data_IF_475573869074
#
_entry.id   IF_475573869074
#
_cell.length_a   1.000
_cell.length_b   1.000
_cell.length_c   1.000
_cell.angle_alpha   90.00
_cell.angle_beta   90.00
_cell.angle_gamma   90.00
#
_symmetry.space_group_name_H-M   'P 1'
#
loop_
_entity.id
_entity.type
_entity.pdbx_description
1 polymer ?
#
# COMPACT_ATOMS: atom_id res chain seq x y z
N UNK A 1 -8.02 -24.17 -6.95
CA UNK A 1 -7.48 -23.88 -8.46
C UNK A 1 -7.33 -22.19 -8.02
N UNK A 2 -6.43 -21.92 -6.69
CA UNK A 2 -5.79 -20.49 -6.84
C UNK A 2 -4.57 -20.15 -5.93
N UNK A 3 -4.09 -21.29 -5.90
CA UNK A 3 -2.91 -21.96 -5.09
C UNK A 3 -1.95 -23.17 -6.35
N UNK A 4 -2.48 -23.18 -7.39
CA UNK A 4 -1.55 -23.53 -8.60
C UNK A 4 -0.59 -22.82 -9.18
N UNK A 5 -0.63 -21.50 -9.16
CA UNK A 5 0.35 -20.71 -9.54
C UNK A 5 1.28 -19.52 -8.62
N UNK A 6 0.85 -20.24 -7.32
CA UNK A 6 1.70 -19.64 -6.30
C UNK A 6 3.05 -20.32 -6.32
N UNK A 7 4.03 -19.49 -6.33
CA UNK A 7 5.70 -19.73 -6.41
C UNK A 7 6.07 -19.06 -5.94
N UNK A 8 6.81 -19.99 -4.48
CA UNK A 8 7.32 -19.71 -3.54
C UNK A 8 8.96 -18.57 -3.82
N UNK A 9 9.16 -17.40 -2.91
CA UNK A 9 10.13 -17.13 -3.48
C UNK A 9 11.74 -17.67 -3.59
N UNK A 10 12.00 -18.95 -2.83
CA UNK A 10 12.69 -20.05 -3.21
C UNK A 10 12.36 -20.37 -4.33
N UNK A 11 11.35 -21.13 -4.85
CA UNK A 11 11.08 -21.78 -6.01
C UNK A 11 11.56 -21.05 -7.40
N UNK A 12 10.94 -19.77 -7.29
CA UNK A 12 11.51 -18.72 -7.86
C UNK A 12 12.63 -18.50 -8.07
N UNK A 13 13.76 -18.95 -7.25
CA UNK A 13 14.99 -18.62 -7.33
C UNK A 13 15.95 -19.83 -7.70
N UNK A 14 15.05 -21.24 -7.82
CA UNK A 14 15.43 -22.80 -8.64
C UNK A 14 15.12 -22.36 -9.72
N UNK A 15 14.44 -22.06 -10.05
CA UNK A 15 14.24 -21.87 -11.40
C UNK A 15 14.74 -20.68 -12.33
N UNK A 16 15.11 -19.93 -11.86
CA UNK A 16 16.38 -19.09 -12.46
C UNK A 16 17.86 -19.47 -12.66
N UNK A 17 18.02 -20.57 -11.64
CA UNK A 17 19.14 -21.37 -11.62
C UNK A 17 18.76 -22.11 -12.76
N UNK A 18 18.00 -23.05 -12.94
CA UNK A 18 17.83 -24.29 -14.13
C UNK A 18 17.68 -23.70 -15.44
N UNK A 19 17.39 -23.05 -15.68
CA UNK A 19 16.91 -22.32 -17.30
C UNK A 19 18.59 -21.35 -18.24
N UNK A 20 19.61 -21.69 -18.23
CA UNK A 20 20.35 -20.93 -18.67
C UNK A 20 21.87 -21.54 -19.03
N UNK A 21 21.83 -22.68 -19.69
CA UNK A 21 22.81 -22.87 -20.68
C UNK A 21 22.57 -22.36 -22.70
N UNK A 22 23.42 -20.46 -22.33
CA UNK A 22 22.84 -20.33 -23.29
C UNK A 22 23.72 -19.13 -23.32
N UNK A 23 25.03 -18.39 -23.97
CA UNK A 23 25.75 -17.80 -24.31
C UNK A 23 25.09 -16.74 -24.50
N UNK A 24 24.82 -15.42 -23.27
CA UNK A 24 24.50 -14.32 -23.47
C UNK A 24 24.76 -13.65 -21.69
N UNK A 25 25.70 -12.54 -22.07
CA UNK A 25 26.35 -11.86 -20.90
C UNK A 25 25.33 -11.85 -19.55
N UNK A 26 26.09 -12.64 -19.09
CA UNK A 26 26.01 -12.51 -17.47
C UNK A 26 25.20 -11.36 -16.84
N UNK A 27 24.31 -11.00 -16.59
CA UNK A 27 23.99 -9.54 -15.47
C UNK A 27 24.76 -9.30 -14.57
N UNK A 28 25.86 -8.79 -14.58
CA UNK A 28 26.81 -8.86 -12.93
C UNK A 28 25.61 -8.26 -12.13
N UNK A 29 25.98 -9.53 -11.17
CA UNK A 29 25.65 -8.80 -9.96
C UNK A 29 25.51 -7.77 -9.10
N UNK A 30 25.33 -7.13 -9.74
CA UNK A 30 25.17 -4.99 -9.63
C UNK A 30 24.49 -4.30 -8.42
N UNK A 31 23.33 -4.81 -8.63
CA UNK A 31 22.60 -4.14 -7.66
C UNK A 31 22.50 -5.40 -5.85
N UNK A 32 23.38 -4.99 -5.06
CA UNK A 32 23.18 -5.43 -3.24
C UNK A 32 22.24 -5.38 -2.75
N UNK A 33 21.11 -5.49 -3.41
CA UNK A 33 20.00 -5.26 -3.17
C UNK A 33 20.02 -6.20 -1.47
N UNK A 34 20.15 -5.41 -0.35
CA UNK A 34 19.86 -6.38 0.83
C UNK A 34 18.41 -6.83 1.18
N UNK A 35 18.61 -7.33 1.96
CA UNK A 35 16.83 -8.10 2.65
C UNK A 35 16.21 -7.14 3.10
N UNK A 36 16.62 -5.98 3.35
CA UNK A 36 15.81 -4.79 4.00
C UNK A 36 14.99 -3.69 2.77
N UNK A 37 16.43 -3.97 1.60
CA UNK A 37 15.57 -3.05 0.26
C UNK A 37 14.36 -4.24 0.03
N UNK A 38 14.22 -5.46 -0.07
CA UNK A 38 13.91 -6.65 -1.54
C UNK A 38 12.74 -6.23 -0.19
N UNK A 39 12.46 -6.22 1.22
CA UNK A 39 11.55 -6.37 2.53
C UNK A 39 10.70 -4.86 2.04
N UNK A 40 11.56 -3.70 1.92
CA UNK A 40 10.72 -2.56 1.36
C UNK A 40 10.19 -2.73 -0.15
N UNK A 41 10.58 -3.07 -1.05
CA UNK A 41 9.58 -3.08 -2.29
C UNK A 41 8.72 -4.44 -2.12
N UNK A 42 8.26 -4.98 -1.11
CA UNK A 42 7.23 -5.93 -1.07
C UNK A 42 6.78 -5.37 -0.16
N UNK A 43 6.94 -4.77 0.91
CA UNK A 43 6.20 -3.86 1.61
C UNK A 43 4.59 -2.86 0.26
N UNK A 44 5.59 -2.12 0.04
CA UNK A 44 5.12 -0.68 -1.54
C UNK A 44 4.25 -1.29 -1.92
N UNK A 45 4.00 -2.93 -2.50
CA UNK A 45 3.37 -3.21 -3.68
C UNK A 45 2.37 -3.83 -2.89
N UNK A 46 2.44 -4.34 -1.31
CA UNK A 46 1.14 -4.71 -0.28
C UNK A 46 0.48 -3.54 -0.19
N UNK A 47 1.53 -2.25 0.22
CA UNK A 47 0.44 -1.28 0.66
C UNK A 47 -0.41 -0.88 -0.35
N UNK A 48 0.07 -1.09 -1.51
CA UNK A 48 -0.90 0.07 -2.79
C UNK A 48 -1.86 -1.47 -3.33
N UNK A 49 -1.83 -2.64 -3.02
CA UNK A 49 -2.83 -3.38 -3.04
C UNK A 49 -3.66 -3.34 -1.94
N UNK A 50 -3.71 -3.28 -0.46
CA UNK A 50 -3.89 -3.09 0.62
C UNK A 50 -5.01 -1.69 0.37
N UNK A 51 -4.25 -0.20 -0.45
CA UNK A 51 -4.64 0.39 -0.48
C UNK A 51 -6.49 0.52 -1.21
N UNK A 52 -5.93 -0.19 -2.63
CA UNK A 52 -7.02 0.09 -3.54
C UNK A 52 -7.97 -1.34 -2.77
N UNK A 53 -7.94 -2.40 -1.84
CA UNK A 53 -9.01 -2.72 -1.76
C UNK A 53 -10.21 -2.09 -0.41
N UNK A 54 -11.16 -2.66 -0.34
CA UNK A 54 -11.87 -2.18 0.92
C UNK A 54 -11.62 -3.11 2.49
N UNK A 55 -10.47 -2.46 3.34
CA UNK A 55 -10.86 -3.46 4.24
C UNK A 55 -11.72 -3.58 5.55
N UNK A 56 -11.33 -4.71 5.98
CA UNK A 56 -12.67 -5.26 6.92
C UNK A 56 -11.41 -5.62 8.13
N UNK A 57 -11.84 -4.69 9.31
CA UNK A 57 -10.88 -5.21 10.42
C UNK A 57 -11.12 -5.99 11.45
N UNK A 58 -10.63 -6.85 12.24
CA UNK A 58 -10.86 -7.49 13.52
C UNK A 58 -9.60 -7.17 13.86
N UNK A 59 -9.91 -6.72 15.42
CA UNK A 59 -8.92 -6.08 16.32
C UNK A 59 -8.75 -7.24 18.09
N UNK A 60 -8.10 -7.90 17.67
CA UNK A 60 -8.07 -8.85 18.77
C UNK A 60 -7.53 -8.04 19.91
N UNK A 61 -7.75 -8.41 21.16
CA UNK A 61 -7.69 -7.85 22.80
C UNK A 61 -7.03 -9.58 23.68
N UNK A 62 -5.81 -8.94 24.13
CA UNK A 62 -4.96 -10.07 24.55
C UNK A 62 -6.12 -9.83 26.12
N UNK A 63 -6.62 -10.54 27.02
CA UNK A 63 -7.62 -10.73 27.78
C UNK A 63 -6.38 -10.55 29.21
N UNK A 64 -5.28 -11.67 29.27
CA UNK A 64 -4.40 -11.15 30.35
C UNK A 64 -2.78 -11.99 29.77
N UNK A 65 -2.41 -11.55 30.48
CA UNK A 65 -0.91 -11.91 30.25
C UNK A 65 0.31 -13.30 30.52
N UNK A 66 -0.80 -13.99 31.87
CA UNK A 66 -0.86 -15.16 32.49
C UNK A 66 -1.39 -16.55 31.36
N UNK A 67 -1.38 -16.37 30.37
CA UNK A 67 -2.19 -17.63 29.02
C UNK A 67 -3.22 -17.96 29.71
N UNK A 68 -4.14 -17.86 30.75
CA UNK A 68 -4.98 -18.42 31.25
C UNK A 68 -6.24 -18.35 30.56
N UNK A 69 -7.33 -19.20 29.82
CA UNK A 69 -8.63 -18.97 29.40
C UNK A 69 -9.49 -18.92 30.24
N UNK A 70 -10.23 -17.76 29.91
CA UNK A 70 -11.63 -17.60 30.79
C UNK A 70 -10.79 -16.42 32.18
N UNK A 71 -9.71 -15.92 31.79
CA UNK A 71 -9.23 -14.61 33.39
C UNK A 71 -9.06 -13.58 32.05
N UNK A 72 -9.59 -12.04 32.32
CA UNK A 72 -9.77 -11.25 32.25
C UNK A 72 -9.04 -10.12 33.16
N UNK A 73 -7.86 -9.51 32.30
CA UNK A 73 -7.40 -8.45 32.92
C UNK A 73 -7.92 -7.07 32.57
N UNK A 74 -8.86 -6.46 33.59
CA UNK A 74 -9.12 -5.42 33.06
C UNK A 74 -8.48 -4.13 33.09
N UNK A 75 -7.27 -3.78 33.69
CA UNK A 75 -6.06 -2.58 33.54
C UNK A 75 -5.47 -3.15 31.94
N UNK A 76 -5.56 -4.08 31.89
CA UNK A 76 -4.82 -4.48 30.68
C UNK A 76 -5.59 -4.76 29.39
N UNK A 77 -6.18 -4.74 29.63
CA UNK A 77 -7.84 -4.87 28.59
C UNK A 77 -7.97 -2.66 28.12
N UNK A 78 -8.32 -2.19 29.58
CA UNK A 78 -8.50 -0.53 29.40
C UNK A 78 -7.52 0.14 28.90
N UNK A 79 -6.35 -0.37 28.80
CA UNK A 79 -4.57 0.52 28.29
C UNK A 79 -5.00 -0.45 26.82
N UNK A 80 -4.93 -1.71 26.49
CA UNK A 80 -5.15 -1.65 24.80
C UNK A 80 -6.34 -0.77 24.06
N UNK A 81 -7.60 -0.71 24.69
CA UNK A 81 -8.51 -0.19 24.15
C UNK A 81 -8.46 1.24 24.09
N UNK A 82 -7.78 1.87 24.71
CA UNK A 82 -7.51 3.31 24.66
C UNK A 82 -6.26 3.29 23.37
N UNK A 83 -5.39 2.77 23.90
CA UNK A 83 -3.42 2.93 22.76
C UNK A 83 -4.10 2.16 21.43
N UNK A 84 -4.91 1.38 21.01
CA UNK A 84 -5.80 0.77 19.56
C UNK A 84 -6.90 1.80 18.97
N UNK A 85 -7.20 2.80 19.81
CA UNK A 85 -8.20 3.93 19.49
C UNK A 85 -9.66 3.20 19.58
N UNK A 86 -9.77 2.20 19.93
CA UNK A 86 -10.98 1.50 19.76
C UNK A 86 -12.62 2.52 20.26
N UNK A 87 -12.24 3.36 21.44
CA UNK A 87 -12.93 4.39 21.42
C UNK A 87 -13.74 5.17 20.64
N UNK A 88 -12.65 6.21 19.70
CA UNK A 88 -12.45 6.45 19.01
C UNK A 88 -12.85 5.71 17.43
N UNK A 89 -12.81 4.70 17.55
CA UNK A 89 -13.67 3.69 15.94
C UNK A 89 -14.91 3.74 16.58
N UNK A 90 -15.29 3.52 17.87
CA UNK A 90 -16.93 2.87 18.30
C UNK A 90 -17.30 4.17 18.03
N UNK A 91 -16.84 5.54 18.53
CA UNK A 91 -17.74 6.98 17.93
C UNK A 91 -17.89 7.24 16.93
N UNK A 92 -16.55 6.99 15.56
CA UNK A 92 -17.05 7.52 14.77
C UNK A 92 -18.24 6.75 14.26
N UNK A 93 -18.39 5.41 14.46
CA UNK A 93 -19.18 4.24 13.62
C UNK A 93 -20.51 5.19 14.07
N UNK A 94 -20.94 4.96 15.33
CA UNK A 94 -22.23 5.09 16.20
C UNK A 94 -22.57 6.78 15.72
N UNK A 95 -21.44 7.81 15.32
CA UNK A 95 -22.07 9.10 14.75
C UNK A 95 -22.25 8.98 12.64
N UNK A 96 -21.49 8.12 12.26
CA UNK A 96 -20.90 7.65 10.70
C UNK A 96 -21.89 6.84 10.19
N UNK A 97 -22.46 6.50 8.97
CA UNK A 97 -23.03 5.63 8.39
C UNK A 97 -22.07 4.40 7.36
N UNK A 98 -21.77 3.35 8.40
CA UNK A 98 -20.51 2.95 7.96
C UNK A 98 -20.87 1.94 6.59
N UNK A 99 -22.12 1.79 6.21
CA UNK A 99 -23.08 1.01 5.04
C UNK A 99 -23.24 1.88 4.16
N UNK A 100 -22.23 1.59 3.04
CA UNK A 100 -22.70 2.60 1.77
C UNK A 100 -23.36 1.96 0.67
N UNK A 101 -24.24 2.25 -0.29
CA UNK A 101 -24.73 1.58 -1.10
C UNK A 101 -25.22 2.51 -2.55
N UNK A 102 -24.75 2.16 -3.74
CA UNK A 102 -25.13 2.76 -5.06
C UNK A 102 -26.57 2.56 -5.14
N UNK A 103 -27.24 3.97 -5.43
CA UNK A 103 -28.84 3.76 -6.20
C UNK A 103 -28.99 3.03 -6.98
N UNK A 104 -28.42 2.78 -8.07
CA UNK A 104 -28.80 2.09 -9.05
C UNK A 104 -29.15 0.72 -8.17
N UNK A 105 -28.17 0.17 -7.65
CA UNK A 105 -27.75 -1.45 -7.12
C UNK A 105 -29.04 -1.22 -5.61
N UNK A 106 -29.27 -0.23 -4.84
CA UNK A 106 -30.32 -0.19 -4.31
C UNK A 106 -31.79 0.04 -4.65
N UNK A 107 -32.05 0.81 -6.02
CA UNK A 107 -33.12 0.22 -6.71
C UNK A 107 -33.43 -1.62 -7.47
N UNK A 108 -32.44 -1.72 -7.89
CA UNK A 108 -32.63 -3.19 -8.37
C UNK A 108 -32.80 -4.24 -7.09
N UNK A 109 -32.17 -4.37 -5.98
CA UNK A 109 -32.06 -5.08 -5.02
C UNK A 109 -33.53 -5.22 -4.36
N UNK A 110 -33.90 -3.70 -4.12
CA UNK A 110 -35.35 -3.58 -3.06
C UNK A 110 -36.31 -3.29 -3.45
N UNK A 111 -36.49 -3.24 -4.85
CA UNK A 111 -37.81 -2.77 -5.46
C UNK A 111 -38.60 -3.95 -5.28
N UNK A 112 -38.55 -5.20 -4.98
CA UNK A 112 -39.38 -6.22 -4.77
C UNK A 112 -40.22 -6.25 -3.19
N UNK A 113 -39.75 -4.97 -2.41
CA UNK A 113 -39.88 -4.75 -1.12
C UNK A 113 -41.71 -4.53 -1.31
N UNK A 114 -41.24 -3.13 -2.14
CA UNK A 114 -42.88 -2.50 -2.86
C UNK A 114 -42.57 -2.15 -3.85
N UNK A 115 -43.09 -3.10 -5.11
CA UNK A 115 -43.35 -2.42 -6.74
C UNK A 115 -44.39 -1.52 -7.38
N UNK A 116 -45.17 -1.63 -6.66
CA UNK A 116 -46.18 -0.10 -6.53
C UNK A 116 -45.70 0.72 -6.51
N UNK A 117 -44.51 1.59 -5.28
CA UNK A 117 -43.67 2.37 -5.60
C UNK A 117 -42.78 2.53 -6.64
N UNK A 118 -42.47 1.73 -7.56
CA UNK A 118 -41.68 2.39 -8.56
C UNK A 118 -42.26 1.85 -10.18
N UNK A 119 -42.85 2.36 -10.46
CA UNK A 119 -44.11 1.99 -11.55
C UNK A 119 -42.81 1.43 -12.78
N UNK A 120 -43.35 0.38 -13.51
CA UNK A 120 -42.76 -0.22 -15.28
C UNK A 120 -42.43 0.53 -15.81
N UNK A 121 -42.09 0.58 -16.30
CA UNK A 121 -41.43 1.58 -17.89
C UNK A 121 -41.20 2.82 -17.79
N UNK A 122 -41.12 3.58 -16.71
CA UNK A 122 -40.85 5.19 -16.10
C UNK A 122 -39.55 5.00 -16.33
N UNK A 123 -38.74 5.92 -16.70
CA UNK A 123 -37.45 5.85 -16.34
C UNK A 123 -37.48 7.12 -15.61
N UNK A 124 -37.85 6.47 -14.15
CA UNK A 124 -37.49 7.17 -12.52
C UNK A 124 -35.73 7.76 -12.63
N UNK A 125 -35.12 8.54 -12.04
CA UNK A 125 -34.03 8.54 -11.26
C UNK A 125 -33.74 7.77 -10.24
N UNK A 126 -32.89 6.75 -10.32
CA UNK A 126 -32.32 5.93 -9.16
C UNK A 126 -32.50 6.95 -7.83
N UNK A 127 -32.02 7.79 -7.69
CA UNK A 127 -32.00 8.76 -6.39
C UNK A 127 -33.64 8.38 -5.72
N UNK A 128 -34.75 9.42 -6.92
CA UNK A 128 -35.74 9.80 -6.49
C UNK A 128 -36.38 8.29 -6.33
N UNK A 129 -36.17 7.20 -7.12
CA UNK A 129 -36.73 5.62 -6.69
C UNK A 129 -36.21 5.19 -5.30
N UNK A 130 -35.32 5.78 -4.76
CA UNK A 130 -34.89 5.14 -4.09
C UNK A 130 -35.36 5.38 -2.57
N UNK A 131 -35.94 7.13 -2.76
CA UNK A 131 -36.21 8.20 -1.70
C UNK A 131 -37.56 7.48 -1.56
N UNK A 132 -38.50 6.86 -2.71
CA UNK A 132 -40.09 6.91 -3.26
C UNK A 132 -39.81 5.49 -2.38
N UNK A 133 -39.40 4.57 -2.36
CA UNK A 133 -39.24 3.31 -1.95
C UNK A 133 -39.38 3.19 -0.21
N UNK A 134 -37.95 4.12 0.52
CA UNK A 134 -37.39 4.55 1.52
C UNK A 134 -38.83 5.30 2.42
N UNK A 135 -39.39 6.01 1.63
CA UNK A 135 -40.95 6.57 2.75
C UNK A 135 -41.57 5.38 2.30
N UNK A 136 -41.97 4.50 2.05
CA UNK A 136 -42.95 3.56 1.95
C UNK A 136 -42.53 2.14 2.95
N UNK A 137 -41.55 2.35 3.13
CA UNK A 137 -41.24 1.15 4.41
C UNK A 137 -41.35 1.40 5.74
N UNK A 138 -41.55 2.97 5.69
CA UNK A 138 -42.00 3.56 7.42
C UNK A 138 -40.61 3.24 8.08
N UNK A 139 -39.41 3.39 7.46
CA UNK A 139 -38.08 3.22 8.12
C UNK A 139 -38.00 4.77 9.37
N UNK A 140 -37.31 4.37 10.12
CA UNK A 140 -36.64 6.11 10.54
C UNK A 140 -35.51 6.27 9.91
N UNK A 141 -35.93 7.52 9.54
CA UNK A 141 -35.28 8.29 9.41
C UNK A 141 -33.85 8.62 9.43
N UNK A 142 -33.43 8.22 11.09
CA UNK A 142 -32.56 9.07 11.53
C UNK A 142 -31.32 7.71 11.28
N UNK A 143 -31.97 6.48 10.97
CA UNK A 143 -30.87 5.25 10.55
C UNK A 143 -30.29 5.56 9.41
N UNK A 144 -30.82 6.28 7.93
CA UNK A 144 -30.34 6.64 7.12
C UNK A 144 -30.13 7.68 6.33
N UNK A 145 -29.36 7.78 5.58
CA UNK A 145 -29.10 9.74 4.68
C UNK A 145 -28.78 9.40 3.69
N UNK A 146 -29.45 10.15 2.75
CA UNK A 146 -29.19 10.18 1.28
C UNK A 146 -28.03 11.25 0.68
N UNK A 147 -27.01 10.51 -0.01
CA UNK A 147 -25.71 11.40 -0.75
C UNK A 147 -26.42 11.82 -1.96
N UNK A 148 -24.80 11.87 -2.59
CA UNK A 148 -25.37 12.59 -3.91
C UNK A 148 -25.37 11.29 -5.11
N UNK A 149 -24.63 10.43 -5.05
CA UNK A 149 -24.39 8.95 -5.52
C UNK A 149 -25.02 7.53 -4.71
N UNK A 150 -25.20 7.53 -3.43
CA UNK A 150 -25.15 6.80 -2.48
C UNK A 150 -26.44 7.08 -1.61
N UNK A 151 -26.90 5.96 -1.10
CA UNK A 151 -27.33 5.86 0.44
C UNK A 151 -26.15 5.17 1.54
N UNK A 152 -26.68 5.73 2.68
CA UNK A 152 -25.79 5.60 4.05
C UNK A 152 -27.30 5.40 5.07
N UNK A 153 -26.82 3.69 5.33
CA UNK A 153 -27.03 3.11 6.40
C UNK A 153 -26.18 3.20 7.97
N UNK A 154 -27.23 3.30 9.14
CA UNK A 154 -26.28 2.76 10.80
C UNK A 154 -26.18 1.55 10.03
N UNK A 155 -25.10 0.72 10.95
CA UNK A 155 -25.20 -0.40 11.40
C UNK A 155 -26.86 -1.27 11.75
N UNK A 156 -26.70 -2.18 11.57
CA UNK A 156 -27.72 -2.85 11.65
C UNK A 156 -29.12 -2.95 10.56
N UNK A 157 -29.27 -1.74 10.31
CA UNK A 157 -30.22 -1.26 9.18
C UNK A 157 -30.66 -1.94 7.93
N UNK A 158 -29.20 -2.45 7.15
CA UNK A 158 -29.14 -3.08 6.41
C UNK A 158 -29.27 -4.58 6.22
N UNK A 159 -29.43 -4.95 7.63
CA UNK A 159 -29.71 -6.32 8.04
C UNK A 159 -31.69 -6.58 7.67
N UNK A 160 -31.95 -5.52 8.45
CA UNK A 160 -33.55 -5.53 8.52
C UNK A 160 -34.40 -5.63 7.37
N UNK A 161 -33.39 -4.71 6.26
CA UNK A 161 -34.20 -4.58 4.97
C UNK A 161 -33.74 -6.03 4.31
N UNK A 162 -32.65 -6.37 4.49
CA UNK A 162 -32.49 -8.08 3.41
C UNK A 162 -33.53 -8.66 4.22
N UNK A 163 -33.80 -9.13 5.93
CA UNK A 163 -35.12 -9.71 6.14
C UNK A 163 -36.05 -9.52 5.50
N UNK A 164 -36.06 -8.27 5.48
CA UNK A 164 -37.99 -8.15 5.21
C UNK A 164 -37.75 -8.24 3.34
N UNK A 165 -36.82 -8.34 2.74
CA UNK A 165 -36.56 -8.79 1.32
C UNK A 165 -36.74 -10.37 1.23
N UNK A 166 -35.98 -11.03 2.05
CA UNK A 166 -36.14 -12.49 2.36
C UNK A 166 -37.38 -13.46 2.35
N UNK A 167 -37.97 -12.38 3.44
CA UNK A 167 -39.29 -12.85 3.63
C UNK A 167 -40.46 -12.58 2.28
N UNK A 168 -40.27 -11.72 1.76
CA UNK A 168 -40.94 -11.56 0.14
C UNK A 168 -40.31 -12.66 -0.89
N UNK A 169 -38.98 -12.54 -1.17
CA UNK A 169 -38.35 -13.56 -1.77
C UNK A 169 -38.71 -15.16 -1.47
N UNK A 170 -38.92 -15.12 -0.21
CA UNK A 170 -39.51 -16.66 0.22
C UNK A 170 -40.98 -17.00 -0.82
N UNK A 171 -41.30 -16.17 -0.28
CA UNK A 171 -42.99 -16.36 -0.95
C UNK A 171 -43.12 -16.39 -2.49
N UNK A 172 -42.28 -15.39 -3.08
CA UNK A 172 -41.96 -15.75 -4.45
C UNK A 172 -41.51 -16.83 -5.12
N UNK A 173 -39.99 -17.50 -4.68
CA UNK A 173 -39.31 -18.51 -4.44
C UNK A 173 -40.64 -19.91 -4.40
N UNK A 174 -41.21 -20.29 -2.86
CA UNK A 174 -42.27 -20.99 -2.94
C UNK A 174 -43.55 -21.44 -3.83
N UNK A 175 -44.03 -20.41 -4.77
CA UNK A 175 -44.37 -20.12 -5.93
C UNK A 175 -43.92 -20.59 -7.12
N UNK A 176 -43.09 -20.05 -7.28
CA UNK A 176 -42.01 -21.09 -8.48
C UNK A 176 -41.81 -22.03 -8.31
N UNK A 177 -41.20 -22.65 -7.40
CA UNK A 177 -41.00 -24.03 -6.70
C UNK A 177 -42.11 -24.66 -7.19
N UNK A 178 -43.62 -24.77 -6.30
CA UNK A 178 -44.77 -25.18 -6.53
C UNK A 178 -45.39 -25.56 -7.86
N UNK A 179 -44.80 -24.67 -8.70
CA UNK A 179 -45.46 -24.75 -10.20
C UNK A 179 -43.80 -25.44 -10.76
N UNK A 180 -42.99 -25.52 -10.25
CA UNK A 180 -41.86 -26.28 -10.98
C UNK A 180 -42.26 -27.72 -11.09
N UNK A 181 -42.58 -27.62 -9.52
CA UNK A 181 -43.12 -29.15 -8.75
C UNK A 181 -44.00 -29.52 -9.71
N UNK A 182 -45.16 -29.41 -9.79
CA UNK A 182 -46.48 -29.13 -10.47
C UNK A 182 -46.28 -29.94 -11.33
N UNK A 183 -45.27 -29.06 -12.83
CA UNK A 183 -45.15 -29.38 -14.17
C UNK A 183 -44.32 -30.66 -14.04
N UNK A 184 -43.07 -30.85 -13.26
CA UNK A 184 -42.67 -31.75 -12.83
C UNK A 184 -43.37 -33.46 -12.69
N UNK A 185 -44.21 -33.41 -11.73
CA UNK A 185 -45.09 -34.62 -11.16
C UNK A 185 -46.23 -34.69 -12.59
N UNK A 186 -46.54 -33.61 -13.39
CA UNK A 186 -47.64 -33.92 -14.13
C UNK A 186 -46.87 -34.81 -15.34
N UNK A 187 -45.85 -34.18 -15.79
CA UNK A 187 -44.83 -34.78 -16.87
C UNK A 187 -44.67 -36.26 -16.16
N UNK A 188 -44.26 -36.40 -15.33
CA UNK A 188 -44.34 -37.90 -14.62
C UNK A 188 -45.26 -39.20 -14.74
N UNK A 189 -46.66 -38.18 -14.19
CA UNK A 189 -47.91 -38.89 -13.94
C UNK A 189 -48.42 -39.26 -15.92
N UNK A 190 -48.08 -38.47 -17.01
CA UNK A 190 -48.32 -38.63 -17.63
C UNK A 190 -47.36 -39.74 -18.42
N UNK A 191 -46.32 -40.17 -18.16
CA UNK A 191 -45.54 -41.17 -18.05
C UNK A 191 -45.66 -42.68 -17.41
N UNK A 192 -46.78 -41.98 -15.89
CA UNK A 192 -47.09 -43.66 -15.67
C UNK A 192 -48.72 -43.68 -16.40
N UNK A 193 -48.90 -42.90 -16.70
CA UNK A 193 -51.01 -43.27 -17.72
C UNK A 193 -50.33 -44.10 -18.69
N UNK A 194 -48.88 -43.61 -19.81
CA UNK A 194 -48.47 -44.20 -20.99
C UNK A 194 -47.98 -45.19 -20.71
N UNK A 195 -46.78 -45.73 -19.47
CA UNK A 195 -46.62 -47.18 -19.09
C UNK A 195 -47.78 -48.10 -18.40
N UNK A 196 -49.16 -47.31 -18.04
CA UNK A 196 -49.93 -48.33 -17.99
C UNK A 196 -50.62 -48.97 -18.77
N UNK A 197 -51.26 -47.78 -19.89
CA UNK A 197 -51.82 -47.94 -21.30
C UNK A 197 -50.56 -49.15 -22.15
N UNK A 198 -49.55 -48.76 -22.41
CA UNK A 198 -48.66 -49.98 -22.73
C UNK A 198 -48.40 -51.34 -22.48
N UNK A 199 -48.31 -51.75 -20.70
CA UNK A 199 -48.90 -52.34 -20.50
C UNK A 199 -49.77 -53.46 -20.80
N UNK A 200 -50.72 -53.08 -21.13
CA UNK A 200 -52.15 -53.28 -21.07
C UNK A 200 -52.17 -54.02 -22.63
N UNK A 201 -51.60 -52.87 -23.56
CA UNK A 201 -51.37 -53.14 -25.11
C UNK A 201 -50.88 -54.37 -25.35
N UNK A 202 -49.31 -54.45 -25.09
CA UNK A 202 -48.17 -55.24 -24.85
C UNK A 202 -48.93 -56.96 -24.42
N UNK A 203 -49.19 -56.77 -23.29
CA UNK A 203 -50.38 -57.72 -22.88
C UNK A 203 -51.60 -58.55 -23.75
N UNK A 204 -52.18 -58.04 -24.61
CA UNK A 204 -53.65 -57.88 -25.20
C UNK A 204 -52.29 -58.12 -26.91
N UNK A 205 -51.32 -57.93 -27.46
CA UNK A 205 -50.53 -58.51 -28.36
C UNK A 205 -49.79 -59.20 -28.04
N UNK A 206 -48.92 -59.61 -27.01
CA UNK A 206 -48.76 -61.07 -27.02
C UNK A 206 -49.52 -62.13 -26.83
N UNK A 207 -50.70 -61.97 -26.69
CA UNK A 207 -52.27 -62.92 -26.93
C UNK A 207 -52.50 -62.88 -27.88
N UNK A 208 -52.69 -61.92 -28.72
CA UNK A 208 -53.12 -62.13 -29.97
C UNK A 208 -51.84 -62.45 -30.99
N UNK A 209 -50.66 -62.30 -31.05
CA UNK A 209 -49.58 -63.15 -31.47
C UNK A 209 -49.21 -64.70 -30.89
N UNK A 210 -49.24 -65.13 -29.66
CA UNK A 210 -49.61 -66.27 -29.99
C UNK A 210 -50.57 -67.09 -30.38
N UNK A 211 -52.23 -66.35 -30.09
CA UNK A 211 -52.84 -67.12 -31.24
C UNK A 211 -52.46 -66.83 -33.22
N UNK A 212 -51.93 -66.23 -33.22
CA UNK A 212 -51.45 -66.25 -34.84
C UNK A 212 -50.44 -66.52 -35.03
N UNK A 213 -49.35 -66.83 -34.66
CA UNK A 213 -48.11 -67.19 -34.83
C UNK A 213 -47.82 -68.57 -35.55
N UNK A 214 -48.82 -69.46 -35.04
CA UNK A 214 -49.00 -70.36 -36.12
C UNK A 214 -49.49 -70.62 -37.67
N UNK A 215 -50.24 -69.33 -37.79
CA UNK A 215 -51.47 -69.52 -38.64
C UNK A 215 -50.54 -69.21 -40.16
N UNK A 216 -50.52 -70.28 -41.20
CA UNK A 216 -49.97 -69.88 -42.19
C UNK A 216 -50.28 -69.01 -43.04
N UNK A 217 -51.17 -68.23 -43.54
CA UNK A 217 -51.28 -66.88 -43.73
C UNK A 217 -50.15 -65.40 -42.89
N UNK A 218 -49.87 -65.58 -41.75
CA UNK A 218 -49.37 -64.85 -41.24
C UNK A 218 -47.91 -65.12 -40.79
N UNK A 219 -47.44 -66.43 -41.42
CA UNK A 219 -45.81 -66.81 -41.61
C UNK A 219 -45.40 -66.06 -43.46
N UNK A 220 -46.19 -66.44 -44.15
CA UNK A 220 -46.25 -65.87 -45.39
C UNK A 220 -45.83 -64.48 -45.24
N UNK A 221 -46.95 -63.91 -44.45
CA UNK A 221 -46.55 -62.23 -44.18
C UNK A 221 -45.34 -61.41 -43.86
N UNK A 222 -44.59 -62.33 -43.24
CA UNK A 222 -43.41 -62.11 -41.98
C UNK A 222 -42.65 -62.56 -43.15
N UNK A 223 -42.48 -63.42 -43.99
CA UNK A 223 -41.32 -63.32 -45.13
C UNK A 223 -41.56 -62.19 -46.23
N UNK A 224 -42.43 -61.59 -46.70
CA UNK A 224 -42.82 -61.07 -47.65
C UNK A 224 -42.84 -59.80 -47.21
N UNK A 225 -42.88 -59.27 -45.52
CA UNK A 225 -42.76 -57.81 -45.14
C UNK A 225 -41.37 -57.03 -45.46
N UNK A 226 -40.05 -57.73 -44.89
CA UNK A 226 -38.67 -57.11 -44.98
C UNK A 226 -38.58 -57.05 -46.43
N UNK A 227 -39.15 -57.38 -47.46
CA UNK A 227 -38.80 -57.25 -48.84
C UNK A 227 -39.17 -55.57 -49.31
N UNK A 228 -40.19 -55.10 -48.87
CA UNK A 228 -41.18 -54.18 -48.54
C UNK A 228 -40.06 -52.78 -48.11
N UNK A 229 -39.30 -52.67 -47.18
CA UNK A 229 -38.10 -51.93 -46.77
C UNK A 229 -38.03 -50.55 -47.39
N UNK A 230 -38.16 -50.54 -49.07
CA UNK A 230 -37.47 -48.99 -49.25
C UNK A 230 -38.14 -48.10 -49.09
N UNK A 231 -39.26 -48.48 -48.29
CA UNK A 231 -40.24 -47.03 -48.28
C UNK A 231 -39.85 -46.32 -46.51
N UNK A 232 -39.11 -47.55 -45.46
CA UNK A 232 -38.43 -47.00 -44.20
C UNK A 232 -37.02 -46.28 -44.49
N UNK A 233 -36.48 -46.92 -45.98
CA UNK A 233 -34.97 -45.92 -45.68
C UNK A 233 -35.50 -45.01 -46.58
N UNK A 234 -36.41 -44.53 -47.16
CA UNK A 234 -36.60 -42.96 -47.43
C UNK A 234 -36.62 -41.84 -46.25
N UNK A 235 -37.31 -42.01 -45.55
CA UNK A 235 -37.48 -41.63 -44.24
C UNK A 235 -36.79 -41.12 -43.61
N UNK A 236 -35.44 -42.12 -43.51
CA UNK A 236 -34.18 -42.70 -42.88
C UNK A 236 -33.44 -41.41 -42.90
N UNK A 237 -33.28 -41.67 -44.80
CA UNK A 237 -32.46 -40.43 -45.51
C UNK A 237 -33.02 -39.26 -45.21
N UNK A 238 -34.02 -38.79 -45.14
CA UNK A 238 -34.51 -37.62 -45.58
C UNK A 238 -34.03 -36.89 -43.79
N UNK A 239 -34.34 -37.52 -42.99
CA UNK A 239 -33.72 -37.06 -41.42
C UNK A 239 -32.50 -37.18 -41.05
N UNK A 240 -31.66 -38.14 -41.78
CA UNK A 240 -30.25 -37.80 -41.84
C UNK A 240 -29.90 -36.52 -42.64
N UNK A 241 -30.50 -36.29 -43.89
CA UNK A 241 -30.49 -35.18 -44.46
C UNK A 241 -30.15 -33.50 -43.52
N UNK A 242 -31.71 -33.91 -42.98
CA UNK A 242 -31.85 -32.49 -42.25
C UNK A 242 -30.84 -32.19 -40.82
N UNK A 243 -30.83 -33.88 -40.60
CA UNK A 243 -29.71 -33.58 -39.14
C UNK A 243 -28.34 -33.18 -39.80
N UNK A 244 -27.91 -33.26 -41.06
CA UNK A 244 -26.80 -33.22 -41.49
C UNK A 244 -26.80 -31.09 -41.64
N UNK A 245 -27.92 -31.08 -42.27
CA UNK A 245 -28.16 -29.25 -42.61
C UNK A 245 -28.06 -28.78 -41.54
N UNK A 246 -28.57 -28.65 -40.12
CA UNK A 246 -28.53 -28.08 -39.00
C UNK A 246 -27.11 -28.50 -38.80
N UNK A 247 -26.46 -29.38 -38.64
CA UNK A 247 -25.28 -29.72 -37.91
C UNK A 247 -24.10 -28.54 -39.11
N UNK A 248 -24.01 -28.44 -39.83
CA UNK A 248 -23.22 -27.87 -41.24
C UNK A 248 -23.59 -26.10 -40.78
N UNK A 249 -24.80 -25.89 -40.76
CA UNK A 249 -25.45 -24.54 -40.02
C UNK A 249 -24.51 -23.95 -38.53
N UNK A 250 -24.55 -25.06 -37.67
CA UNK A 250 -23.96 -25.09 -36.57
C UNK A 250 -22.46 -24.99 -36.55
N UNK A 251 -22.02 -25.53 -37.09
CA UNK A 251 -20.66 -25.54 -37.74
C UNK A 251 -20.10 -24.26 -38.02
N UNK A 252 -20.69 -23.75 -39.33
CA UNK A 252 -20.34 -22.38 -39.42
C UNK A 252 -20.62 -21.23 -38.60
N UNK A 253 -21.39 -21.48 -38.04
CA UNK A 253 -21.92 -20.17 -37.02
C UNK A 253 -20.55 -20.53 -35.99
N UNK A 254 -20.04 -21.35 -35.27
CA UNK A 254 -19.60 -22.01 -34.33
C UNK A 254 -17.82 -20.91 -34.86
N UNK A 255 -18.16 -21.61 -36.31
CA UNK A 255 -16.44 -21.00 -36.72
C UNK A 255 -16.49 -19.93 -36.98
N UNK A 256 -17.30 -19.11 -37.10
CA UNK A 256 -17.22 -17.50 -37.18
C UNK A 256 -16.78 -16.67 -35.66
N UNK A 257 -17.75 -17.58 -34.93
CA UNK A 257 -17.51 -17.12 -33.65
C UNK A 257 -16.47 -17.24 -32.45
N UNK A 258 -15.86 -18.24 -33.25
CA UNK A 258 -14.26 -18.88 -32.84
C UNK A 258 -13.25 -18.18 -33.50
N UNK A 259 -13.65 -17.29 -34.77
CA UNK A 259 -12.87 -16.73 -35.25
C UNK A 259 -12.55 -15.13 -34.59
N UNK A 260 -14.09 -14.59 -34.44
CA UNK A 260 -14.12 -13.49 -33.66
C UNK A 260 -13.61 -13.20 -32.59
N UNK A 261 -14.00 -14.28 -31.34
CA UNK A 261 -12.76 -14.61 -30.20
C UNK A 261 -11.62 -14.75 -30.20
N UNK A 262 -10.76 -15.30 -31.43
CA UNK A 262 -9.58 -15.88 -31.78
C UNK A 262 -9.16 -14.09 -32.05
N UNK A 263 -9.60 -13.45 -32.64
CA UNK A 263 -9.05 -11.86 -33.33
C UNK A 263 -9.24 -10.84 -31.84
N UNK A 264 -10.12 -11.28 -31.48
CA UNK A 264 -9.94 -10.20 -29.85
C UNK A 264 -9.01 -10.80 -29.03
N UNK A 265 -8.85 -12.07 -29.20
CA UNK A 265 -7.54 -12.36 -28.20
C UNK A 265 -6.18 -12.08 -28.33
N UNK A 266 -5.71 -12.18 -29.98
CA UNK A 266 -4.57 -11.03 -30.28
C UNK A 266 -4.59 -10.21 -29.79
N UNK A 267 -5.49 -9.17 -30.13
CA UNK A 267 -5.48 -7.98 -29.38
C UNK A 267 -5.20 -7.30 -28.24
N UNK A 268 -6.15 -8.42 -27.09
CA UNK A 268 -5.34 -8.65 -25.91
C UNK A 268 -3.69 -8.81 -25.48
N UNK A 269 -3.60 -9.90 -26.24
CA UNK A 269 -2.15 -10.09 -26.26
C UNK A 269 -0.74 -9.21 -26.68
N UNK A 270 -1.71 -8.80 -27.53
CA UNK A 270 -0.80 -7.30 -28.01
C UNK A 270 -0.50 -6.25 -27.39
N UNK A 271 -1.71 -5.92 -26.24
CA UNK A 271 -1.67 -4.80 -25.50
C UNK A 271 -0.75 -5.45 -24.27
N UNK A 272 -1.31 -6.89 -23.88
CA UNK A 272 -0.13 -7.32 -22.60
C UNK A 272 1.22 -6.83 -23.05
N UNK A 273 1.62 -7.11 -24.29
CA UNK A 273 2.97 -7.16 -24.81
C UNK A 273 3.54 -6.47 -24.83
N UNK A 274 2.80 -5.17 -25.35
CA UNK A 274 2.99 -3.63 -24.88
C UNK A 274 3.35 -3.06 -23.41
N UNK A 275 2.69 -3.53 -22.94
CA UNK A 275 2.10 -3.01 -21.54
C UNK A 275 3.49 -3.66 -20.86
N UNK A 276 4.39 -4.80 -20.82
CA UNK A 276 5.58 -5.87 -20.41
C UNK A 276 6.39 -4.79 -21.03
N UNK A 277 6.73 -4.69 -21.78
CA UNK A 277 7.78 -3.69 -22.51
C UNK A 277 8.05 -2.09 -22.55
N UNK A 278 6.67 -1.57 -21.84
CA UNK A 278 6.57 -0.15 -21.21
C UNK A 278 7.29 -0.54 -19.68
N UNK A 279 6.35 -1.73 -19.10
CA UNK A 279 7.26 -2.21 -17.82
C UNK A 279 8.60 -2.08 -17.39
N UNK A 280 8.75 -2.94 -18.60
CA UNK A 280 10.77 -3.20 -18.67
C UNK A 280 11.48 -1.95 -18.80
N UNK A 281 11.05 -1.42 -20.07
CA UNK A 281 11.50 0.21 -19.93
C UNK A 281 11.53 1.15 -18.84
N UNK A 282 10.42 1.21 -18.07
CA UNK A 282 10.61 1.96 -16.91
C UNK A 282 11.62 1.22 -15.76
N UNK A 283 11.61 -0.09 -15.46
CA UNK A 283 12.86 -1.11 -14.65
C UNK A 283 14.02 -0.25 -15.00
N UNK A 284 14.45 -0.44 -16.44
CA UNK A 284 15.47 -0.07 -16.47
C UNK A 284 15.79 1.45 -16.61
N UNK A 285 14.83 2.96 -16.72
CA UNK A 285 15.15 4.08 -15.90
C UNK A 285 15.13 3.76 -14.81
N UNK A 286 14.48 2.98 -14.01
CA UNK A 286 14.59 2.90 -12.63
C UNK A 286 15.59 2.75 -12.16
N UNK A 287 16.51 1.35 -12.80
CA UNK A 287 17.95 1.09 -12.75
C UNK A 287 18.68 2.13 -12.86
N UNK A 288 18.74 3.03 -13.95
CA UNK A 288 19.66 4.25 -13.91
C UNK A 288 19.33 5.22 -12.80
N UNK A 289 18.47 5.54 -12.92
CA UNK A 289 18.16 6.15 -11.82
C UNK A 289 18.84 6.20 -10.57
N UNK A 290 18.55 4.36 -9.88
CA UNK A 290 19.37 3.63 -9.10
C UNK A 290 20.91 3.67 -8.79
N UNK A 291 20.89 4.00 -9.33
CA UNK A 291 22.60 3.87 -10.38
C UNK A 291 23.50 5.06 -10.04
N UNK A 292 22.64 6.43 -10.35
CA UNK A 292 23.23 7.50 -9.86
C UNK A 292 22.65 7.96 -9.02
N UNK A 293 21.63 7.70 -7.75
CA UNK A 293 21.61 7.86 -6.42
C UNK A 293 22.62 6.96 -5.44
N UNK A 294 23.21 5.66 -6.35
CA UNK A 294 24.28 4.98 -5.25
C UNK A 294 25.79 5.95 -5.58
N UNK A 295 25.88 6.56 -7.01
CA UNK A 295 27.09 7.32 -6.68
C UNK A 295 26.78 8.43 -6.26
N UNK A 296 25.75 9.53 -5.97
CA UNK A 296 26.05 10.58 -5.03
C UNK A 296 25.78 9.96 -3.92
N UNK A 297 25.24 8.79 -2.89
CA UNK A 297 25.35 8.55 -1.59
C UNK A 297 26.59 8.46 -1.92
N UNK A 298 27.98 8.01 -2.34
CA UNK A 298 29.60 7.69 -2.27
C UNK A 298 29.81 9.05 -2.67
N UNK A 299 29.84 9.97 -3.09
CA UNK A 299 30.20 11.47 -3.38
C UNK A 299 29.71 12.18 -1.71
N UNK A 300 28.70 11.99 -1.37
CA UNK A 300 28.47 12.34 -0.34
C UNK A 300 29.09 12.14 1.16
N UNK A 301 29.37 10.59 1.56
CA UNK A 301 30.34 9.97 2.13
C UNK A 301 31.69 10.94 2.39
N UNK A 302 32.45 10.49 0.75
CA UNK A 302 33.01 11.85 0.60
C UNK A 302 33.67 12.76 1.38
N UNK A 303 32.53 13.37 0.51
CA UNK A 303 32.38 14.97 0.92
C UNK A 303 32.08 14.97 2.32
N UNK A 304 30.86 14.21 3.57
CA UNK A 304 31.24 14.20 4.90
C UNK A 304 32.42 14.12 5.57
N UNK A 305 33.61 13.13 4.83
CA UNK A 305 34.85 12.84 5.80
C UNK A 305 35.68 14.03 5.22
N UNK A 306 35.64 14.72 4.20
CA UNK A 306 36.38 15.83 3.90
C UNK A 306 36.09 17.26 4.82
N UNK A 307 34.64 17.13 5.11
CA UNK A 307 34.26 18.68 5.84
C UNK A 307 34.54 18.12 7.08
N UNK A 308 34.52 16.81 7.99
CA UNK A 308 35.18 16.38 9.38
C UNK A 308 36.26 16.72 9.40
N UNK A 309 37.40 16.55 8.52
CA UNK A 309 38.89 16.59 8.35
C UNK A 309 39.47 17.96 8.39
N UNK A 310 38.35 18.97 8.01
CA UNK A 310 38.41 20.44 7.56
C UNK A 310 37.98 20.81 9.00
N UNK A 311 36.77 20.72 9.43
CA UNK A 311 36.24 21.40 10.21
C UNK A 311 37.53 20.91 12.05
N UNK A 312 37.80 19.51 11.95
CA UNK A 312 39.05 19.33 12.63
C UNK A 312 40.53 20.44 12.96
N UNK A 313 40.66 20.44 11.58
CA UNK A 313 41.80 21.65 11.56
C UNK A 313 41.88 22.37 11.79
N UNK A 314 40.05 23.25 11.39
CA UNK A 314 39.85 24.62 11.75
C UNK A 314 40.19 24.89 13.27
N UNK A 315 39.46 24.14 14.15
CA UNK A 315 39.17 24.16 15.63
C UNK A 315 40.73 23.67 16.30
N UNK A 316 41.99 23.27 15.58
CA UNK A 316 42.99 23.20 16.11
C UNK A 316 43.73 24.95 15.95
N UNK A 317 43.51 25.39 14.54
CA UNK A 317 44.31 26.79 13.90
C UNK A 317 43.20 27.34 15.60
N UNK A 318 41.84 27.56 15.52
CA UNK A 318 41.17 28.34 16.27
C UNK A 318 41.70 28.34 17.84
N UNK A 319 42.60 26.96 18.28
CA UNK A 319 42.85 27.15 19.54
C UNK A 319 44.47 27.41 19.10
N UNK A 320 44.87 27.29 18.23
CA UNK A 320 46.34 28.12 17.72
C UNK A 320 46.66 29.62 18.14
N UNK A 321 45.19 29.80 17.42
CA UNK A 321 45.01 31.26 17.25
C UNK A 321 44.70 32.11 19.09
N UNK A 322 44.02 31.56 19.49
CA UNK A 322 43.43 31.43 20.75
C UNK A 322 44.86 32.23 21.75
N UNK A 323 45.86 31.00 21.65
CA UNK A 323 47.12 30.68 22.06
C UNK A 323 47.75 31.56 22.00
N UNK A 324 48.11 32.12 20.78
CA UNK A 324 48.85 32.94 19.95
C UNK A 324 48.51 34.37 20.71
N UNK A 325 46.79 34.91 20.34
CA UNK A 325 46.61 35.73 21.25
C UNK A 325 46.52 35.82 22.84
N UNK A 326 46.82 35.04 23.54
CA UNK A 326 46.82 34.88 24.80
C UNK A 326 48.90 35.06 25.06
N UNK A 327 49.33 34.93 24.61
CA UNK A 327 50.57 35.39 24.48
C UNK A 327 51.06 36.78 23.92
N UNK A 328 50.39 36.72 23.01
CA UNK A 328 50.55 38.38 22.79
C UNK A 328 50.27 39.34 23.87
N UNK A 329 48.68 38.62 24.58
CA UNK A 329 48.39 39.79 25.63
C UNK A 329 49.83 40.05 26.57
N UNK A 330 49.78 39.01 26.86
CA UNK A 330 51.28 39.01 27.97
C UNK A 330 52.48 39.38 27.35
N UNK A 331 52.58 39.60 26.27
CA UNK A 331 53.86 40.29 25.86
C UNK A 331 53.44 41.55 25.60
N UNK A 332 52.09 42.36 25.25
CA UNK A 332 52.43 43.74 25.55
C UNK A 332 51.80 44.43 26.97
N UNK A 333 50.98 43.81 27.64
CA UNK A 333 51.03 44.20 29.19
C UNK A 333 52.59 44.00 29.72
N UNK A 334 53.90 42.99 29.67
CA UNK A 334 55.12 42.68 29.80
C UNK A 334 55.88 44.28 29.08
N UNK A 335 55.62 44.43 28.30
CA UNK A 335 55.95 45.83 27.21
C UNK A 335 55.64 47.12 27.65
N UNK A 336 54.31 46.87 28.12
CA UNK A 336 53.66 48.51 29.09
C UNK A 336 54.09 48.65 30.55
N UNK A 337 54.51 47.09 31.17
CA UNK A 337 54.95 47.64 32.24
C UNK A 337 56.63 47.84 32.24
N UNK A 338 57.69 46.94 31.37
CA UNK A 338 58.61 47.87 30.90
C UNK A 338 58.96 49.17 30.56
N UNK A 339 57.68 49.64 29.70
CA UNK A 339 57.95 51.32 29.39
C UNK A 339 57.38 52.04 30.70
N UNK A 340 56.45 51.79 31.59
CA UNK A 340 56.63 52.23 32.96
C UNK A 340 57.67 52.29 34.00
N UNK A 341 58.22 51.30 33.57
CA UNK A 341 59.36 51.35 34.36
C UNK A 341 60.76 51.80 34.31
N UNK A 342 61.04 52.02 32.44
CA UNK A 342 61.71 53.25 31.99
C UNK A 342 61.21 54.43 31.98
N UNK A 343 59.51 54.83 31.94
CA UNK A 343 59.62 56.07 32.23
C UNK A 343 59.67 56.26 33.67
N UNK A 344 59.66 55.74 34.93
CA UNK A 344 60.05 55.74 35.93
C UNK A 344 61.32 56.54 36.34
N UNK A 345 61.98 55.21 36.13
CA UNK A 345 63.97 55.27 36.09
C UNK A 345 64.14 56.59 35.37
N UNK A 346 63.45 57.14 34.29
CA UNK A 346 63.78 58.46 33.94
C UNK A 346 63.44 59.73 34.51
N UNK A 347 62.21 59.47 35.40
CA UNK A 347 61.97 60.67 36.54
C UNK A 347 62.93 60.87 37.36
N UNK A 348 63.39 59.16 38.30
CA UNK A 348 63.98 59.28 38.98
C UNK A 348 65.88 59.32 39.09
N UNK A 349 66.37 59.19 37.70
CA UNK A 349 67.01 60.15 37.31
C UNK A 349 67.41 61.39 36.88
N UNK A 350 66.00 62.11 36.57
CA UNK A 350 66.17 63.35 36.45
C UNK A 350 66.35 64.44 38.00
N UNK A 351 65.28 63.40 38.76
CA UNK A 351 65.68 63.95 40.37
C UNK A 351 66.87 63.64 40.56
N UNK A 352 67.55 62.44 40.38
CA UNK A 352 69.39 62.81 41.18
C UNK A 352 69.95 63.43 40.77
N UNK A 353 69.68 63.27 38.90
CA UNK A 353 70.64 64.87 38.74
C UNK A 353 70.76 66.24 39.14
N UNK A 354 69.17 66.30 39.45
CA UNK A 354 68.71 67.58 39.79
C UNK A 354 69.32 67.83 41.63
N UNK A 355 69.60 66.52 42.37
CA UNK A 355 69.98 66.16 43.55
C UNK A 355 71.76 66.21 43.23
N UNK A 356 72.08 66.04 42.16
CA UNK A 356 73.67 66.08 42.31
C UNK A 356 74.54 67.32 42.04
N UNK A 357 73.27 68.06 40.91
CA UNK A 357 73.43 69.70 40.43
C UNK A 357 73.28 70.43 42.19
N UNK A 358 72.52 69.92 43.00
CA UNK A 358 72.46 70.92 43.93
C UNK A 358 73.49 70.43 44.91
N UNK A 359 74.17 69.26 45.24
CA UNK A 359 75.57 68.92 45.71
C UNK A 359 76.37 69.62 45.41
N UNK A 360 76.85 69.49 43.83
CA UNK A 360 77.60 69.81 43.20
C UNK A 360 77.84 71.39 43.69
N UNK A 361 77.24 72.37 43.23
CA UNK A 361 76.66 74.13 44.04
C UNK A 361 76.90 73.95 45.14
N UNK A 362 76.60 73.34 46.52
CA UNK A 362 77.03 73.29 47.53
C UNK A 362 78.47 73.01 47.90
N UNK A 363 79.22 71.98 46.85
CA UNK A 363 80.38 71.66 47.15
C UNK A 363 81.53 73.03 46.37
N UNK A 364 80.70 73.52 45.72
CA UNK A 364 81.31 74.83 45.35
C UNK A 364 81.49 75.92 46.77
N UNK A 365 80.55 76.23 46.57
CA UNK A 365 79.96 76.85 47.83
C UNK A 365 81.14 76.66 49.01
N UNK A 366 81.27 75.25 49.65
CA UNK A 366 82.62 74.96 50.48
C UNK A 366 83.65 74.97 50.74
N UNK A 367 84.03 74.86 48.79
CA UNK A 367 85.10 75.21 48.36
C UNK A 367 85.40 76.61 48.04
N UNK A 368 84.86 77.61 47.99
CA UNK A 368 84.80 79.11 48.18
C UNK A 368 85.15 79.35 49.23
N UNK A 369 84.41 79.08 50.34
CA UNK A 369 84.40 79.20 52.21
C UNK A 369 86.44 78.67 52.51
N UNK A 370 86.57 77.39 51.99
CA UNK A 370 87.78 76.58 52.43
C UNK A 370 89.32 77.35 51.50
N UNK A 371 89.16 78.20 50.11
CA UNK A 371 89.95 78.61 49.92
C UNK A 371 90.04 80.41 50.40
N UNK A 372 88.67 80.23 51.30
CA UNK A 372 88.92 81.78 51.84
C UNK A 372 89.35 81.77 53.51
N UNK A 373 89.32 80.77 54.08
CA UNK A 373 89.66 80.30 55.12
C UNK A 373 91.12 79.71 55.12
N UNK A 374 91.67 79.53 54.08
CA UNK A 374 93.15 79.45 53.42
C UNK A 374 93.84 80.78 53.15
N UNK A 375 93.07 81.41 52.45
CA UNK A 375 93.82 82.86 52.48
C UNK A 375 94.13 83.68 54.30
N UNK A 376 93.03 82.97 54.72
CA UNK A 376 93.20 83.86 56.19
C UNK A 376 94.35 83.23 57.28
N UNK A 377 94.48 82.10 56.62
CA UNK A 377 95.82 81.19 57.61
C UNK A 377 96.70 81.37 57.10
N UNK A 378 97.43 81.59 55.80
CA UNK A 378 98.38 82.64 54.85
C UNK A 378 98.85 83.64 55.90
N UNK A 379 97.50 84.66 56.24
CA UNK A 379 97.64 86.27 56.68
C UNK A 379 98.30 85.55 58.34
N UNK A 380 97.37 84.17 58.81
CA UNK A 380 98.03 84.48 60.50
C UNK A 380 99.25 83.78 60.69
N UNK A 381 99.98 82.92 59.43
CA UNK A 381 101.17 82.20 59.35
C UNK A 381 102.13 83.55 59.08
N UNK A 382 101.83 84.41 58.82
CA UNK A 382 103.10 85.85 58.48
C UNK A 382 103.03 86.91 59.85
N UNK A 383 102.12 86.47 60.97
CA UNK A 383 101.86 87.23 62.05
C UNK A 383 102.82 86.41 63.12
N UNK A 384 103.50 85.47 63.15
CA UNK A 384 104.12 84.46 63.99
C UNK A 384 106.07 84.69 63.94
N UNK A 385 106.39 85.85 62.92
CA UNK A 385 107.38 85.84 63.03
C UNK A 385 107.66 87.53 63.06
N UNK A 386 107.65 87.58 64.74
CA UNK A 386 108.33 88.74 65.30
C UNK A 386 108.35 88.84 66.53
#
# INVERSE_FOLDING_TARGET
MIWESYVSPEEAMANKKSSGKGGGRRQKGGSFQTVSSLHRESLNRLMTNLRSTQPHFVRCIIPNEMKKPGYLDNALTLHQLRCNGVLEGIRICRKGFPSRILYAEFKQRYRILNPASIPDGQFLDSKKATEKLMASLELDVAQYRFGNTKIFFKAGMLGTLEDMRDERLTIIITRMQSRGRGKQMRVEFKKMLERKQACSLIQANIRAYLAVRNWVWMRLMFKIKPLLKSAENAKEMEQIEKEKADLEENYEREKKRRQELEDSQVSLIQDKNDLVLQLNAEQENLQDAEDRCDQLIKSKVEMESKLKDLSERLEDEEEANNDILSKKRKLEDECSELKKDIDDLELTLAKVEKEKHATENKVKNLNEEVSTLEESLERSNKEKKS
#
